data_IF_284164571862
#
_entry.id   IF_284164571862
#
_cell.length_a   1.000
_cell.length_b   1.000
_cell.length_c   1.000
_cell.angle_alpha   90.00
_cell.angle_beta   90.00
_cell.angle_gamma   90.00
#
_symmetry.space_group_name_H-M   'P 1'
#
loop_
_entity.id
_entity.type
_entity.pdbx_description
1 polymer ?
#
# COMPACT_ATOMS: atom_id res chain seq x y z
N UNK A 1 15.19 -2.94 24.79
CA UNK A 1 13.94 -3.99 25.15
C UNK A 1 12.77 -3.33 25.17
N UNK A 2 12.74 -2.00 24.91
CA UNK A 2 11.39 -1.67 24.68
C UNK A 2 10.76 -1.68 23.63
N UNK A 3 11.80 -1.41 21.88
CA UNK A 3 11.34 -1.55 20.39
C UNK A 3 10.66 -3.39 20.42
N UNK A 4 11.45 -4.33 21.13
CA UNK A 4 11.67 -5.65 20.93
C UNK A 4 9.88 -6.21 21.66
N UNK A 5 9.69 -5.68 23.01
CA UNK A 5 8.12 -5.51 23.55
C UNK A 5 7.26 -5.03 22.83
N UNK A 6 7.42 -3.93 21.71
CA UNK A 6 6.53 -3.35 20.73
C UNK A 6 6.55 -3.90 19.64
N UNK A 7 7.33 -4.74 18.90
CA UNK A 7 7.19 -5.50 18.22
C UNK A 7 6.61 -6.58 18.24
N UNK A 8 6.98 -7.08 19.48
CA UNK A 8 5.90 -8.60 20.02
C UNK A 8 4.44 -8.42 20.58
N UNK A 9 4.06 -7.04 20.62
CA UNK A 9 2.95 -6.96 21.34
C UNK A 9 1.74 -6.32 20.31
N UNK A 10 2.23 -4.76 19.62
CA UNK A 10 1.73 -4.13 18.49
C UNK A 10 0.78 -4.92 16.88
N UNK A 11 -0.25 -5.58 17.14
CA UNK A 11 -0.42 -5.81 15.74
C UNK A 11 -1.03 -5.07 15.17
N UNK A 12 -0.22 -5.18 13.70
CA UNK A 12 -0.40 -3.82 12.97
C UNK A 12 -1.68 -4.41 11.90
N UNK A 13 -2.40 -5.47 11.91
CA UNK A 13 -3.67 -5.51 11.38
C UNK A 13 -4.71 -5.45 11.95
N UNK A 14 -4.44 -4.62 13.10
CA UNK A 14 -6.06 -4.07 13.75
C UNK A 14 -6.25 -2.63 12.72
N UNK A 15 -4.60 -2.04 12.36
CA UNK A 15 -5.01 -0.91 11.09
C UNK A 15 -6.19 -1.19 9.57
N UNK A 16 -5.48 -2.73 9.63
CA UNK A 16 -5.70 -2.70 8.26
C UNK A 16 -6.85 -1.82 7.59
N UNK A 17 -8.10 -1.99 8.33
CA UNK A 17 -9.32 -1.56 7.43
C UNK A 17 -9.14 0.52 7.25
N UNK A 18 -8.64 0.53 8.60
CA UNK A 18 -7.91 2.19 8.25
C UNK A 18 -7.38 2.33 6.93
N UNK A 19 -6.27 1.66 7.18
CA UNK A 19 -5.28 2.27 6.44
C UNK A 19 -5.90 1.57 4.32
N UNK A 20 -6.47 0.75 4.54
CA UNK A 20 -7.21 0.49 3.34
C UNK A 20 -8.41 1.10 3.22
N UNK A 21 -9.29 1.70 3.88
CA UNK A 21 -10.08 3.44 3.43
C UNK A 21 -9.49 4.01 3.13
N UNK A 22 -8.66 4.59 3.89
CA UNK A 22 -7.95 5.88 3.42
C UNK A 22 -6.99 6.06 1.69
N UNK A 23 -6.69 4.39 1.74
CA UNK A 23 -5.82 4.59 0.24
C UNK A 23 -7.09 4.41 -0.35
N UNK A 24 -8.19 3.70 -0.23
CA UNK A 24 -9.66 4.04 -1.61
C UNK A 24 -10.15 5.19 -1.55
N UNK A 25 -10.10 6.07 -0.57
CA UNK A 25 -10.43 7.88 -0.38
C UNK A 25 -9.61 8.69 -0.87
N UNK A 26 -8.48 8.43 -1.27
CA UNK A 26 -7.04 9.03 -1.74
C UNK A 26 -7.01 8.23 -3.28
N UNK A 27 -7.24 7.20 -3.35
CA UNK A 27 -6.57 6.34 -4.74
C UNK A 27 -8.18 6.75 -5.98
N UNK A 28 -9.33 6.90 -4.83
CA UNK A 28 -10.98 6.68 -5.85
C UNK A 28 -10.89 5.37 -6.53
N UNK A 29 -9.92 4.31 -5.92
CA UNK A 29 -10.29 2.94 -6.37
C UNK A 29 -10.48 1.78 -5.40
N UNK A 30 -10.52 0.50 -5.32
CA UNK A 30 -10.80 -0.10 -4.45
C UNK A 30 -9.09 -0.96 -4.05
N UNK A 31 -9.06 -1.39 -2.80
CA UNK A 31 -7.66 -1.44 -2.28
C UNK A 31 -7.74 -3.01 -1.40
N UNK A 32 -7.17 -4.06 -1.91
CA UNK A 32 -7.05 -4.79 -0.91
C UNK A 32 -6.27 -5.39 0.03
N UNK A 33 -5.69 -5.40 1.17
CA UNK A 33 -4.25 -5.60 1.80
C UNK A 33 -4.53 -6.69 2.20
N UNK A 34 -3.86 -7.65 2.16
CA UNK A 34 -3.61 -8.91 2.66
C UNK A 34 -2.94 -8.81 4.26
N UNK A 35 -2.36 -9.57 4.62
CA UNK A 35 -1.14 -9.85 5.68
C UNK A 35 -0.36 -8.80 6.16
N UNK A 36 -0.35 -8.11 6.91
CA UNK A 36 0.54 -7.10 7.41
C UNK A 36 1.40 -7.51 8.31
N UNK A 37 2.46 -6.86 7.87
CA UNK A 37 4.18 -7.33 9.24
C UNK A 37 4.59 -6.60 9.26
N UNK A 38 4.79 -5.43 10.66
CA UNK A 38 5.54 -4.78 11.31
C UNK A 38 6.79 -5.26 11.34
N UNK A 39 8.47 -4.84 10.84
CA UNK A 39 9.47 -4.81 11.50
C UNK A 39 10.01 -3.42 11.94
N UNK A 40 10.81 -3.64 13.31
CA UNK A 40 11.33 -2.48 13.87
C UNK A 40 12.14 -1.79 14.13
N UNK A 41 13.45 -2.76 13.36
CA UNK A 41 14.30 -2.39 13.18
C UNK A 41 15.43 -2.92 12.20
N UNK A 42 15.70 -2.51 10.60
CA UNK A 42 15.05 -1.18 10.53
C UNK A 42 13.54 -1.30 10.60
N UNK A 43 12.80 0.13 10.36
CA UNK A 43 11.38 -0.09 11.03
C UNK A 43 10.81 -0.30 8.89
N UNK A 44 10.16 -0.97 8.97
CA UNK A 44 9.28 -1.54 8.03
C UNK A 44 7.97 -2.21 7.89
N UNK A 45 6.80 -1.82 7.08
CA UNK A 45 6.20 -2.69 6.97
C UNK A 45 5.73 -3.22 5.69
N UNK A 46 5.75 -4.44 5.82
CA UNK A 46 5.31 -5.66 4.85
C UNK A 46 3.55 -6.10 4.65
N UNK A 47 3.34 -5.94 3.67
CA UNK A 47 1.74 -6.55 3.34
C UNK A 47 1.84 -6.98 2.20
N UNK A 48 1.15 -8.55 2.41
CA UNK A 48 1.26 -9.29 1.41
C UNK A 48 -0.11 -9.26 0.46
N UNK A 49 0.17 -10.15 -0.82
CA UNK A 49 -0.91 -9.87 -1.67
C UNK A 49 -1.82 -8.63 -1.81
N UNK A 50 -1.52 -7.44 -1.95
CA UNK A 50 -1.91 -5.93 -2.30
C UNK A 50 -2.39 -5.95 -3.92
N UNK A 51 -3.79 -5.68 -3.73
CA UNK A 51 -4.07 -5.16 -4.84
C UNK A 51 -5.27 -4.20 -4.97
N UNK A 52 -5.22 -3.13 -6.33
CA UNK A 52 -5.49 -1.58 -6.47
C UNK A 52 -6.61 -2.11 -7.83
N UNK A 53 -7.63 -1.76 -7.87
CA UNK A 53 -8.97 -1.85 -8.53
C UNK A 53 -8.66 -0.89 -10.11
N UNK A 54 -8.90 -1.26 -10.96
CA UNK A 54 -8.94 -0.01 -11.83
C UNK A 54 -9.67 0.98 -11.79
N UNK A 55 -9.56 2.21 -12.02
CA UNK A 55 -10.73 3.31 -12.73
C UNK A 55 -12.43 2.48 -13.32
N UNK A 56 -13.10 2.84 -12.11
CA UNK A 56 -14.50 2.46 -12.70
C UNK A 56 -14.90 3.20 -14.32
N UNK A 57 -14.03 3.95 -14.53
CA UNK A 57 -14.91 4.40 -15.65
C UNK A 57 -13.78 3.33 -17.20
N UNK A 58 -12.66 2.56 -16.84
CA UNK A 58 -12.07 1.30 -17.37
C UNK A 58 -12.92 0.00 -16.97
N UNK A 59 -14.17 -0.29 -18.14
CA UNK A 59 -14.85 -1.42 -17.71
C UNK A 59 -13.75 -2.91 -17.68
N UNK A 60 -12.76 -3.33 -17.31
CA UNK A 60 -12.23 -4.34 -16.63
C UNK A 60 -12.52 -5.21 -15.31
N UNK A 61 -12.05 -6.46 -15.66
CA UNK A 61 -11.77 -7.07 -13.95
C UNK A 61 -10.73 -7.42 -13.46
N UNK A 62 -10.02 -7.30 -14.48
CA UNK A 62 -8.76 -6.70 -13.97
C UNK A 62 -7.90 -5.93 -12.77
N UNK A 63 -7.43 -5.97 -12.04
CA UNK A 63 -6.70 -4.99 -11.40
C UNK A 63 -5.74 -4.18 -12.02
N UNK A 64 -5.47 -2.83 -11.73
CA UNK A 64 -4.78 -1.99 -12.07
C UNK A 64 -3.22 -2.01 -11.67
N UNK A 65 -2.79 -2.53 -10.14
CA UNK A 65 -2.03 -2.90 -9.96
C UNK A 65 -2.29 -4.28 -8.75
N UNK A 66 -1.65 -5.36 -9.04
CA UNK A 66 -1.54 -6.60 -7.91
C UNK A 66 0.30 -6.77 -7.59
N UNK A 67 -0.01 -7.13 -6.39
CA UNK A 67 1.71 -7.60 -5.88
C UNK A 67 1.61 -8.44 -4.98
N UNK A 68 2.35 -9.88 -4.92
CA UNK A 68 2.28 -10.81 -3.68
C UNK A 68 3.13 -9.96 -2.75
N UNK A 69 3.60 -9.27 -2.52
CA UNK A 69 4.22 -8.20 -1.57
C UNK A 69 4.77 -6.95 -1.73
N UNK A 70 4.12 -5.80 -0.85
CA UNK A 70 4.67 -4.58 -0.62
C UNK A 70 5.60 -4.13 0.82
N UNK A 71 6.75 -3.60 0.46
CA UNK A 71 7.15 -3.27 1.47
C UNK A 71 7.31 -1.56 1.45
N UNK A 72 6.91 -1.53 2.58
CA UNK A 72 7.18 -0.14 2.79
C UNK A 72 8.15 0.70 4.22
N UNK A 73 9.38 1.15 3.53
CA UNK A 73 10.71 1.49 4.82
C UNK A 73 10.03 2.80 4.89
N UNK A 74 10.11 3.16 6.50
CA UNK A 74 10.15 4.15 6.89
C UNK A 74 11.32 4.70 7.43
N UNK A 75 11.57 6.65 7.76
CA UNK A 75 12.66 7.10 8.49
C UNK A 75 12.72 6.92 9.49
N UNK A 76 13.90 6.44 10.45
CA UNK A 76 14.10 6.31 11.66
C UNK A 76 14.03 7.44 12.72
N UNK A 77 14.86 8.26 12.51
CA UNK A 77 15.10 9.42 13.01
C UNK A 77 13.73 10.57 13.11
N UNK A 78 12.72 10.57 12.18
CA UNK A 78 11.91 11.57 12.46
C UNK A 78 10.48 10.38 13.29
N UNK A 79 10.58 8.83 12.99
CA UNK A 79 9.59 8.19 13.95
C UNK A 79 9.85 8.72 15.57
N UNK A 80 11.24 8.99 15.82
CA UNK A 80 11.33 9.41 17.65
C UNK A 80 10.48 10.29 17.84
N UNK A 81 10.24 11.28 16.86
CA UNK A 81 9.39 12.79 17.01
C UNK A 81 7.69 12.36 16.50
N UNK A 82 7.73 11.02 16.58
CA UNK A 82 6.21 10.65 16.20
C UNK A 82 5.87 11.24 14.35
N UNK A 83 6.40 11.41 13.79
CA UNK A 83 6.61 11.69 12.41
C UNK A 83 6.69 10.80 11.40
N UNK A 84 5.58 10.27 10.75
CA UNK A 84 6.12 8.61 10.03
C UNK A 84 6.36 9.70 8.82
N UNK A 85 7.31 9.42 7.94
CA UNK A 85 8.14 9.78 6.75
C UNK A 85 8.67 8.11 5.93
N UNK A 86 8.47 7.95 5.21
CA UNK A 86 8.17 7.26 3.63
C UNK A 86 9.78 7.65 3.25
N UNK A 87 10.21 6.49 3.62
CA UNK A 87 12.11 6.76 2.87
C UNK A 87 11.80 5.19 1.77
N UNK A 88 10.91 4.75 1.26
CA UNK A 88 11.24 3.71 0.50
C UNK A 88 9.90 2.97 0.14
N UNK A 89 9.48 2.38 -0.83
CA UNK A 89 8.28 1.74 -1.19
C UNK A 89 9.13 0.76 -2.66
N UNK A 90 8.82 -0.69 -1.96
CA UNK A 90 8.90 -2.06 -3.07
C UNK A 90 8.00 -2.63 -3.37
N UNK A 91 7.60 -3.43 -4.44
CA UNK A 91 6.54 -3.93 -4.91
C UNK A 91 7.64 -5.27 -5.54
N UNK A 92 7.41 -6.69 -4.93
CA UNK A 92 7.47 -7.92 -5.38
C UNK A 92 6.65 -8.76 -6.25
N UNK A 93 7.06 -8.91 -7.13
CA UNK A 93 6.63 -9.38 -8.28
C UNK A 93 5.18 -8.82 -8.56
N UNK A 94 4.92 -7.41 -9.35
CA UNK A 94 4.28 -6.94 -9.42
C UNK A 94 3.41 -7.53 -10.65
N UNK A 95 2.20 -7.28 -10.90
CA UNK A 95 1.59 -7.40 -12.03
C UNK A 95 0.61 -5.76 -12.75
N UNK A 96 0.96 -5.58 -13.27
CA UNK A 96 0.16 -4.01 -13.93
C UNK A 96 -0.41 -3.88 -15.00
N UNK A 97 -1.45 -3.61 -15.45
CA UNK A 97 -2.25 -3.59 -16.54
C UNK A 97 -2.60 -2.26 -16.98
N UNK A 98 -2.30 -1.69 -18.16
CA UNK A 98 -2.05 -0.73 -18.59
C UNK A 98 -2.83 -0.18 -19.18
N UNK A 99 -4.19 0.43 -19.65
CA UNK A 99 -5.53 0.51 -20.48
C UNK A 99 -5.51 1.18 -21.35
N UNK A 100 -5.79 1.93 -22.53
CA UNK A 100 -5.74 3.00 -23.26
C UNK A 100 -7.00 3.05 -23.73
N UNK A 101 -7.86 4.37 -23.02
CA UNK A 101 -9.52 3.98 -23.93
C UNK A 101 -9.51 4.49 -25.58
N UNK A 102 -10.52 4.51 -25.57
CA UNK A 102 -10.82 4.59 -27.08
C UNK A 102 -10.44 6.91 -27.59
N UNK A 103 -11.11 7.53 -26.23
CA UNK A 103 -10.44 8.79 -25.94
C UNK A 103 -8.83 9.04 -25.99
N UNK A 104 -8.31 7.97 -26.22
CA UNK A 104 -6.75 7.80 -25.70
C UNK A 104 -6.12 8.31 -24.29
N UNK A 105 -7.12 8.49 -23.41
CA UNK A 105 -6.75 8.15 -22.20
C UNK A 105 -6.01 7.26 -21.04
N UNK A 106 -4.70 7.19 -20.48
CA UNK A 106 -4.40 5.88 -19.74
C UNK A 106 -5.53 5.61 -18.60
N UNK A 107 -5.29 4.23 -18.20
CA UNK A 107 -6.20 4.35 -16.85
C UNK A 107 -4.97 4.73 -15.77
N UNK A 108 -4.00 4.84 -15.70
CA UNK A 108 -3.02 5.56 -14.60
C UNK A 108 -3.37 6.87 -14.53
N UNK A 109 -3.91 7.89 -15.18
CA UNK A 109 -3.89 9.34 -15.05
C UNK A 109 -4.55 9.67 -14.30
N UNK A 110 -5.67 8.94 -13.26
CA UNK A 110 -6.76 9.15 -11.92
C UNK A 110 -5.96 9.15 -11.00
N UNK A 111 -4.57 8.34 -10.65
CA UNK A 111 -3.82 8.15 -9.63
C UNK A 111 -3.79 9.11 -9.00
N UNK A 112 -3.68 9.51 -7.56
CA UNK A 112 -3.26 10.16 -6.60
C UNK A 112 -3.81 11.56 -7.19
N UNK A 113 -5.22 12.25 -7.41
CA UNK A 113 -5.63 13.56 -7.89
C UNK A 113 -5.69 14.37 -6.35
#
# INVERSE_FOLDING_TARGET
>A
MAALVFAATFDVNRYRATIQSELENRLGRKVTLGDMHLSVFPPRLRVLNISISDDPRFSTQKPFVQAQQLDVSVKLLPLLTKSVQIDSLGLKRPSVELIKNKQGVWNFVSLGR
#
